data_IF_474724565299
#
_entry.id   IF_474724565299
#
_cell.length_a   1.000
_cell.length_b   1.000
_cell.length_c   1.000
_cell.angle_alpha   90.00
_cell.angle_beta   90.00
_cell.angle_gamma   90.00
#
_symmetry.space_group_name_H-M   'P 1'
#
loop_
_entity.id
_entity.type
_entity.pdbx_description
1 polymer ?
#
# COMPACT_ATOMS: atom_id res chain seq x y z
N UNK A 1 -16.49 19.64 -14.37
CA UNK A 1 -15.96 17.99 -14.38
C UNK A 1 -14.78 17.99 -13.57
N UNK A 2 -13.79 19.25 -13.50
CA UNK A 2 -12.80 18.32 -12.61
C UNK A 2 -12.89 18.26 -10.96
N UNK A 3 -13.16 18.85 -10.61
CA UNK A 3 -14.01 18.49 -9.33
C UNK A 3 -14.67 17.59 -9.07
N UNK A 4 -15.49 16.63 -9.74
CA UNK A 4 -16.02 16.04 -9.76
C UNK A 4 -14.95 14.71 -9.76
N UNK A 5 -14.31 14.52 -10.93
CA UNK A 5 -12.93 13.17 -11.02
C UNK A 5 -12.09 13.58 -9.63
N UNK A 6 -11.95 14.44 -9.27
CA UNK A 6 -11.06 14.77 -7.67
C UNK A 6 -11.67 14.11 -6.51
N UNK A 7 -13.39 14.28 -6.40
CA UNK A 7 -14.13 13.76 -5.66
C UNK A 7 -13.82 12.42 -5.44
N UNK A 8 -13.92 11.58 -6.76
CA UNK A 8 -14.42 9.98 -6.95
C UNK A 8 -12.98 9.72 -7.15
N UNK A 9 -11.77 10.45 -7.51
CA UNK A 9 -10.55 9.53 -7.11
C UNK A 9 -9.87 9.86 -5.30
N UNK A 10 -10.60 10.82 -4.98
CA UNK A 10 -10.43 10.78 -3.56
C UNK A 10 -11.03 9.49 -2.53
N UNK A 11 -12.70 9.35 -2.77
CA UNK A 11 -13.30 8.59 -2.36
C UNK A 11 -12.43 6.93 -2.84
N UNK A 12 -12.14 6.81 -3.68
CA UNK A 12 -11.49 5.57 -4.50
C UNK A 12 -10.44 5.04 -3.60
N UNK A 13 -9.47 5.91 -3.41
CA UNK A 13 -8.02 5.92 -2.50
C UNK A 13 -8.68 5.86 -1.34
N UNK A 14 -9.53 6.50 -0.96
CA UNK A 14 -10.20 6.12 0.70
C UNK A 14 -10.51 4.66 1.04
N UNK A 15 -11.42 4.14 -0.30
CA UNK A 15 -12.32 2.74 0.14
C UNK A 15 -11.05 1.63 -0.13
N UNK A 16 -9.75 1.94 -0.94
CA UNK A 16 -8.81 1.15 -1.40
C UNK A 16 -8.02 0.94 0.46
N UNK A 17 -7.74 2.06 0.93
CA UNK A 17 -7.29 2.20 2.15
C UNK A 17 -7.75 1.80 3.10
N UNK A 18 -8.93 1.22 2.92
CA UNK A 18 -9.57 0.77 4.16
C UNK A 18 -9.87 -0.64 4.02
N UNK A 19 -9.56 -0.97 2.47
CA UNK A 19 -9.87 -2.30 2.32
C UNK A 19 -8.84 -3.00 1.68
N UNK A 20 -7.56 -2.18 1.51
CA UNK A 20 -5.84 -3.09 1.55
C UNK A 20 -5.79 -4.35 2.04
N UNK A 21 -6.15 -4.88 2.83
CA UNK A 21 -5.10 -5.51 3.40
C UNK A 21 -6.70 -6.89 3.53
N UNK A 22 -8.01 -6.56 3.17
CA UNK A 22 -8.80 -7.72 3.27
C UNK A 22 -8.59 -9.06 3.17
N UNK A 23 -7.80 -9.44 1.89
CA UNK A 23 -7.78 -10.35 1.39
C UNK A 23 -6.93 -11.18 2.25
N UNK A 24 -6.22 -10.49 3.45
CA UNK A 24 -5.95 -11.49 4.73
C UNK A 24 -7.05 -12.50 5.23
N UNK A 25 -8.04 -12.29 5.28
CA UNK A 25 -8.83 -13.30 5.62
C UNK A 25 -9.45 -14.55 5.11
N UNK A 26 -8.10 -14.73 3.97
CA UNK A 26 -8.07 -16.22 3.13
C UNK A 26 -6.43 -16.52 3.92
N UNK A 27 -5.63 -15.67 4.84
CA UNK A 27 -4.26 -16.49 5.05
C UNK A 27 -4.70 -16.83 6.20
N UNK A 28 -3.79 -18.18 6.80
CA UNK A 28 -4.08 -18.19 8.35
C UNK A 28 -3.33 -18.05 9.02
N UNK A 29 -3.94 -17.52 10.85
CA UNK A 29 -3.83 -16.69 11.73
C UNK A 29 -2.31 -17.57 12.17
N UNK A 30 -1.95 -18.79 11.78
CA UNK A 30 -0.19 -18.91 12.22
C UNK A 30 0.65 -18.09 11.39
N UNK A 31 0.50 -18.32 10.08
CA UNK A 31 1.44 -17.26 9.55
C UNK A 31 1.45 -15.88 9.67
N UNK A 32 -0.01 -14.98 9.62
CA UNK A 32 -0.15 -14.07 10.03
C UNK A 32 0.20 -12.91 11.37
N UNK A 33 0.67 -13.57 12.26
CA UNK A 33 1.05 -13.90 14.03
C UNK A 33 2.00 -14.33 14.40
N UNK A 34 2.76 -15.19 13.08
CA UNK A 34 4.24 -15.57 13.41
C UNK A 34 5.12 -14.98 14.22
N UNK A 35 5.55 -15.10 15.28
CA UNK A 35 6.28 -14.24 16.14
C UNK A 35 7.93 -14.64 15.51
N UNK A 36 8.36 -13.92 13.97
CA UNK A 36 9.66 -14.19 13.50
C UNK A 36 9.36 -13.56 12.40
N UNK A 37 10.50 -13.74 11.72
CA UNK A 37 10.77 -14.12 9.90
C UNK A 37 10.03 -15.13 9.51
N UNK A 38 9.12 -14.94 8.45
CA UNK A 38 8.45 -16.02 7.53
C UNK A 38 9.35 -16.57 6.53
N UNK A 39 9.23 -17.89 6.47
CA UNK A 39 9.90 -18.47 5.06
C UNK A 39 9.33 -18.08 3.85
N UNK A 40 10.66 -18.76 2.68
CA UNK A 40 9.92 -17.61 1.30
C UNK A 40 8.32 -18.20 1.56
N UNK A 41 8.21 -19.90 1.80
CA UNK A 41 6.91 -20.21 1.18
C UNK A 41 5.26 -19.18 1.81
N UNK A 42 5.70 -19.25 3.06
CA UNK A 42 4.91 -18.69 4.21
C UNK A 42 4.83 -17.06 3.53
N UNK A 43 5.60 -16.41 2.85
CA UNK A 43 6.06 -15.02 2.67
C UNK A 43 5.30 -15.10 1.30
N UNK A 44 5.39 -16.23 0.39
CA UNK A 44 5.00 -16.33 -0.85
C UNK A 44 2.84 -16.28 -0.52
N UNK A 45 2.81 -17.14 0.45
CA UNK A 45 1.56 -17.38 0.79
C UNK A 45 0.48 -15.64 1.40
N UNK A 46 1.47 -15.04 2.36
CA UNK A 46 1.35 -13.78 2.52
C UNK A 46 0.72 -12.86 1.18
N UNK A 47 1.71 -13.08 0.46
CA UNK A 47 1.90 -12.16 -0.79
C UNK A 47 0.41 -12.43 -1.70
N UNK A 48 -0.28 -13.55 -1.39
CA UNK A 48 -1.71 -13.77 -2.10
C UNK A 48 -2.74 -13.02 -1.14
N UNK A 49 -3.09 -12.63 -0.43
CA UNK A 49 -4.03 -11.84 -0.36
C UNK A 49 -4.05 -10.39 -1.02
N UNK A 50 -2.93 -9.77 -1.68
CA UNK A 50 -3.65 -8.71 -2.72
C UNK A 50 -4.68 -9.38 -4.02
N UNK A 51 -4.12 -10.63 -4.06
CA UNK A 51 -5.00 -11.53 -5.08
C UNK A 51 -6.12 -11.79 -4.58
N UNK A 52 -6.56 -12.31 -3.52
CA UNK A 52 -7.81 -12.85 -2.78
C UNK A 52 -8.64 -11.63 -2.07
N UNK A 53 -7.81 -10.09 -1.97
CA UNK A 53 -8.66 -9.17 -2.00
C UNK A 53 -8.99 -8.28 -3.11
N UNK A 54 -8.30 -8.55 -4.11
CA UNK A 54 -9.15 -8.55 -5.73
C UNK A 54 -10.41 -9.59 -5.99
N UNK A 55 -10.44 -10.20 -5.79
CA UNK A 55 -11.63 -11.37 -5.51
C UNK A 55 -12.82 -11.06 -4.96
N UNK A 56 -12.61 -10.92 -3.79
CA UNK A 56 -13.34 -9.99 -2.53
C UNK A 56 -14.35 -8.84 -3.03
N UNK A 57 -13.52 -8.18 -3.86
CA UNK A 57 -13.98 -6.55 -4.01
C UNK A 57 -14.55 -6.58 -5.61
N UNK A 58 -13.88 -7.17 -6.16
CA UNK A 58 -14.10 -6.78 -7.44
C UNK A 58 -15.80 -7.59 -8.14
N UNK A 59 -16.77 -8.29 -7.47
CA UNK A 59 -18.04 -8.48 -7.71
C UNK A 59 -18.37 -7.57 -7.01
N UNK A 60 -18.02 -6.05 -6.00
CA UNK A 60 -18.95 -5.12 -6.06
C UNK A 60 -18.97 -4.48 -7.03
N UNK A 61 -19.86 -3.93 -7.53
CA UNK A 61 -19.85 -2.91 -8.83
C UNK A 61 -19.29 -1.92 -8.91
N UNK A 62 -19.79 -1.08 -8.04
CA UNK A 62 -19.50 0.02 -7.65
C UNK A 62 -17.38 0.21 -7.03
N UNK A 63 -16.82 -0.71 -6.47
CA UNK A 63 -15.30 -1.07 -6.16
C UNK A 63 -14.79 -1.81 -7.09
N UNK A 64 -14.85 -1.65 -8.57
CA UNK A 64 -14.03 -2.33 -9.35
C UNK A 64 -12.94 -1.66 -9.66
N UNK A 65 -12.97 -0.12 -9.28
CA UNK A 65 -11.56 0.50 -9.80
C UNK A 65 -10.33 0.46 -8.25
N UNK A 66 -11.31 0.25 -6.98
CA UNK A 66 -10.82 0.22 -5.96
C UNK A 66 -10.13 -1.28 -5.83
N UNK A 67 -10.69 -2.68 -6.41
CA UNK A 67 -9.94 -3.83 -6.67
C UNK A 67 -8.72 -4.07 -7.22
N UNK A 68 -8.38 -3.21 -8.52
CA UNK A 68 -7.21 -2.57 -8.76
C UNK A 68 -6.34 -2.31 -7.83
N UNK A 69 -6.52 -1.21 -7.08
CA UNK A 69 -5.73 -0.62 -6.52
C UNK A 69 -5.23 -1.36 -5.13
N UNK A 70 -5.95 -2.32 -4.86
CA UNK A 70 -5.65 -3.82 -4.01
C UNK A 70 -5.07 -4.77 -4.51
N UNK A 71 -4.79 -4.73 -5.74
CA UNK A 71 -4.32 -6.18 -6.11
C UNK A 71 -2.56 -5.32 -6.43
N UNK A 72 -2.77 -3.99 -6.08
CA UNK A 72 -1.22 -3.56 -6.82
C UNK A 72 -0.78 -2.69 -6.19
N UNK A 73 -0.89 -2.77 -4.70
CA UNK A 73 -0.63 -2.09 -3.66
C UNK A 73 1.11 -1.89 -2.94
N UNK A 74 0.87 -3.19 -3.71
CA UNK A 74 2.82 -4.35 -3.27
C UNK A 74 3.43 -3.98 -4.41
N UNK A 75 3.00 -3.58 -5.50
CA UNK A 75 3.47 -3.18 -6.73
C UNK A 75 5.07 -2.14 -6.25
N UNK A 76 6.23 -2.53 -7.21
CA UNK A 76 7.40 -1.56 -6.89
C UNK A 76 7.58 -0.80 -8.36
N UNK A 77 7.96 0.56 -8.11
CA UNK A 77 8.16 1.17 -9.48
C UNK A 77 9.42 0.32 -9.76
N UNK A 78 10.49 -0.40 -9.35
CA UNK A 78 11.59 -0.69 -10.11
C UNK A 78 10.72 -2.06 -10.78
N UNK A 79 9.52 -2.71 -10.76
CA UNK A 79 9.40 -3.96 -11.44
C UNK A 79 9.34 -5.13 -9.92
N UNK A 80 10.17 -4.96 -8.87
CA UNK A 80 10.14 -6.32 -8.45
C UNK A 80 9.18 -6.31 -6.95
N UNK A 81 8.26 -6.06 -6.95
CA UNK A 81 6.93 -6.09 -6.44
C UNK A 81 5.87 -7.30 -6.99
N UNK A 82 5.17 -7.29 -6.14
CA UNK A 82 3.85 -8.44 -6.60
C UNK A 82 2.29 -7.79 -6.66
N UNK A 83 1.29 -8.54 -6.76
CA UNK A 83 1.54 -10.09 -7.51
C UNK A 83 2.07 -9.77 -8.85
N UNK A 84 2.06 -8.94 -9.84
CA UNK A 84 2.03 -8.97 -11.69
C UNK A 84 3.47 -8.69 -11.92
N UNK A 85 4.33 -7.68 -10.74
CA UNK A 85 5.90 -7.34 -11.07
C UNK A 85 5.50 -5.98 -12.26
N UNK A 86 4.55 -5.18 -11.94
CA UNK A 86 4.56 -3.98 -13.25
C UNK A 86 5.23 -3.18 -12.67
N UNK A 87 6.03 -2.50 -13.55
CA UNK A 87 7.15 -1.42 -13.56
C UNK A 87 6.25 0.01 -13.53
N UNK A 88 7.26 0.88 -12.24
CA UNK A 88 7.01 2.29 -13.63
C UNK A 88 5.53 2.50 -13.76
N UNK A 89 5.15 3.13 -14.30
CA UNK A 89 3.44 3.83 -14.72
C UNK A 89 2.63 2.83 -15.10
N UNK A 90 3.04 1.44 -15.21
CA UNK A 90 1.76 0.43 -15.51
C UNK A 90 1.14 0.27 -14.16
N UNK A 91 1.85 0.47 -13.14
CA UNK A 91 1.34 0.35 -11.97
C UNK A 91 0.00 1.36 -11.44
N UNK A 92 -0.83 1.23 -11.33
CA UNK A 92 -2.48 2.27 -11.45
C UNK A 92 -1.76 2.95 -9.89
N UNK A 93 -1.91 4.76 -10.62
CA UNK A 93 -1.15 6.12 -9.98
C UNK A 93 -2.15 5.65 -8.15
N UNK A 94 -3.47 4.97 -8.27
CA UNK A 94 -3.50 4.93 -6.91
C UNK A 94 -3.09 4.10 -5.96
N UNK A 95 -2.56 3.00 -6.77
CA UNK A 95 -1.83 1.80 -6.08
C UNK A 95 -0.42 2.30 -5.76
N UNK A 96 0.17 3.24 -6.48
CA UNK A 96 1.59 3.86 -6.37
C UNK A 96 1.20 5.15 -5.08
N UNK A 97 0.55 5.73 -4.75
CA UNK A 97 -0.05 6.61 -3.96
C UNK A 97 -0.09 5.58 -2.53
N UNK A 98 -0.81 4.60 -2.31
CA UNK A 98 -1.51 3.45 -1.38
C UNK A 98 -0.29 2.94 -0.86
N UNK A 99 1.09 2.56 -1.57
CA UNK A 99 2.11 1.97 -1.22
C UNK A 99 2.91 3.09 -0.42
N UNK A 100 3.10 4.22 -0.91
CA UNK A 100 3.98 5.28 0.03
C UNK A 100 3.36 5.51 1.56
N UNK A 101 1.69 5.39 1.67
CA UNK A 101 0.78 5.87 2.57
C UNK A 101 1.04 4.50 3.54
N UNK A 102 0.83 3.20 3.13
CA UNK A 102 0.66 2.20 3.71
C UNK A 102 2.17 1.74 4.33
N UNK A 103 3.31 2.21 3.40
CA UNK A 103 4.78 1.81 3.80
C UNK A 103 5.09 2.64 5.51
N UNK A 104 4.85 3.79 4.64
CA UNK A 104 4.36 5.16 6.11
C UNK A 104 4.21 4.53 7.48
N UNK A 105 2.67 4.47 7.48
CA UNK A 105 2.29 4.08 7.96
C UNK A 105 2.77 2.73 9.59
N UNK A 106 2.94 1.89 8.23
CA UNK A 106 3.43 0.47 8.86
C UNK A 106 5.15 0.92 9.43
N UNK A 107 5.61 2.23 9.10
CA UNK A 107 6.83 2.06 9.77
C UNK A 107 6.98 2.92 11.35
N UNK A 108 5.79 3.94 10.96
CA UNK A 108 5.79 4.78 12.30
C UNK A 108 4.53 4.13 13.48
N UNK A 109 4.37 2.74 13.21
CA UNK A 109 3.73 1.80 14.24
C UNK A 109 4.47 0.49 14.58
N UNK A 110 3.78 0.45 16.17
CA UNK A 110 4.43 -0.53 16.56
C UNK A 110 3.92 -2.02 15.77
N UNK A 111 4.75 -2.95 15.76
CA UNK A 111 4.36 -4.26 15.28
C UNK A 111 4.63 -5.52 16.35
N UNK A 112 4.49 -6.71 15.98
CA UNK A 112 4.71 -7.85 16.55
C UNK A 112 5.83 -8.15 16.83
N UNK A 113 6.57 -8.02 15.67
CA UNK A 113 8.27 -8.04 15.91
C UNK A 113 9.63 -6.81 15.72
N UNK A 114 8.76 -5.09 15.77
CA UNK A 114 9.66 -4.25 15.52
C UNK A 114 8.80 -3.28 16.12
N UNK A 115 9.53 -2.35 16.87
CA UNK A 115 9.11 -1.14 17.72
C UNK A 115 8.85 0.09 16.03
N UNK A 116 8.23 1.06 16.82
CA UNK A 116 7.64 2.18 16.13
C UNK A 116 8.92 2.89 15.14
N UNK A 117 9.16 3.31 14.30
CA UNK A 117 9.92 4.34 13.65
C UNK A 117 9.83 5.71 13.93
N UNK A 118 10.54 6.91 14.36
CA UNK A 118 10.55 8.15 14.63
C UNK A 118 10.02 8.68 13.09
N UNK A 119 9.24 9.63 12.96
CA UNK A 119 8.22 9.79 11.76
C UNK A 119 9.95 10.57 10.66
N UNK A 120 10.79 11.06 11.41
CA UNK A 120 12.32 11.75 10.48
C UNK A 120 12.97 10.46 9.71
N UNK A 121 13.24 9.27 10.72
CA UNK A 121 13.60 7.88 9.79
C UNK A 121 12.64 7.42 9.20
N UNK A 122 11.17 7.62 9.39
CA UNK A 122 10.16 7.04 8.51
C UNK A 122 10.32 7.73 7.12
N UNK A 123 10.32 9.41 7.21
CA UNK A 123 10.73 9.97 6.10
C UNK A 123 12.13 9.99 5.26
N UNK A 124 12.97 9.31 5.93
CA UNK A 124 14.24 8.91 5.29
C UNK A 124 14.33 7.65 4.78
N UNK A 125 13.37 6.52 5.20
CA UNK A 125 13.29 5.70 4.69
C UNK A 125 12.24 5.81 3.53
N UNK A 126 11.58 5.95 2.97
CA UNK A 126 10.72 6.84 1.81
C UNK A 126 11.95 7.40 1.28
N UNK A 127 12.29 8.44 1.35
CA UNK A 127 13.48 9.11 0.29
C UNK A 127 14.41 8.50 -0.24
N UNK A 128 14.93 7.32 0.62
CA UNK A 128 15.93 6.61 0.21
C UNK A 128 14.93 5.32 -0.73
N UNK A 129 14.07 5.15 -0.79
CA UNK A 129 12.87 3.85 -1.85
C UNK A 129 12.31 5.05 -3.09
N UNK A 130 13.07 6.06 -3.01
CA UNK A 130 12.69 6.67 -4.16
C UNK A 130 13.37 6.43 -5.43
N UNK A 131 12.38 5.86 -6.52
CA UNK A 131 13.17 5.41 -7.47
C UNK A 131 12.87 3.69 -8.00
N UNK A 132 13.25 3.15 -7.13
CA UNK A 132 13.33 1.86 -6.47
C UNK A 132 11.85 1.36 -5.64
N UNK A 133 11.70 1.31 -4.71
CA UNK A 133 10.14 1.04 -4.33
C UNK A 133 9.12 2.01 -4.60
N UNK A 134 9.22 3.23 -4.35
CA UNK A 134 8.33 3.95 -4.65
C UNK A 134 8.71 5.25 -5.55
N UNK A 135 7.31 5.76 -6.06
CA UNK A 135 7.17 7.02 -7.34
C UNK A 135 8.04 8.76 -6.71
N UNK A 136 9.15 8.88 -7.10
CA UNK A 136 9.56 10.06 -6.30
C UNK A 136 8.77 11.00 -6.57
N UNK A 137 7.62 11.55 -7.06
CA UNK A 137 6.85 12.55 -7.12
C UNK A 137 5.61 11.80 -6.05
N UNK A 138 5.44 10.69 -6.22
CA UNK A 138 4.72 10.55 -4.85
C UNK A 138 4.94 10.57 -3.28
N UNK A 139 6.02 10.24 -3.56
CA UNK A 139 7.17 10.55 -2.00
C UNK A 139 6.76 12.30 -1.87
N UNK A 140 7.42 13.05 -2.86
CA UNK A 140 8.04 14.27 -2.84
C UNK A 140 6.92 15.03 -2.57
N UNK A 141 5.28 14.75 -2.93
CA UNK A 141 3.76 15.51 -2.65
C UNK A 141 3.50 15.13 -1.05
N UNK A 142 3.82 13.51 -0.74
CA UNK A 142 3.32 12.96 0.54
C UNK A 142 4.53 13.74 1.63
N UNK A 143 5.43 13.73 1.37
CA UNK A 143 6.34 14.61 3.16
C UNK A 143 5.93 16.37 2.83
N UNK A 144 6.16 17.26 1.81
CA UNK A 144 6.00 18.40 1.94
C UNK A 144 4.26 18.40 2.06
N UNK A 145 3.47 17.86 1.18
CA UNK A 145 1.84 18.48 1.46
C UNK A 145 1.14 17.95 1.84
N UNK A 146 1.07 16.21 2.50
CA UNK A 146 0.15 15.33 2.84
C UNK A 146 0.63 15.47 4.60
N UNK A 147 1.76 14.97 4.98
CA UNK A 147 2.40 15.18 6.60
C UNK A 147 2.40 16.00 6.94
N UNK A 148 2.67 17.47 6.78
CA UNK A 148 2.73 18.67 7.66
C UNK A 148 1.12 18.81 8.21
N UNK A 149 -0.14 18.45 6.91
CA UNK A 149 -1.39 18.74 7.59
C UNK A 149 -1.96 17.63 8.74
N UNK A 150 -1.07 16.36 8.63
CA UNK A 150 -1.15 15.17 9.82
C UNK A 150 -0.81 15.30 11.21
N UNK A 151 0.39 16.17 11.09
CA UNK A 151 0.77 16.81 12.27
C UNK A 151 0.03 17.75 13.31
N UNK A 152 -0.66 18.56 12.42
CA UNK A 152 -1.74 19.84 12.73
C UNK A 152 -2.91 18.86 13.98
N UNK A 153 -3.03 17.79 13.67
CA UNK A 153 -4.04 17.45 14.82
C UNK A 153 -3.62 16.84 15.99
#
# INVERSE_FOLDING_TARGET
MANVVAKWFRLMLRDAGLLHDIGKIGISDAVLNKAGRLTDEEFKLVQTHTIIGEDVVRPIGFLRDVSQVIRHHHERYDGRGYPDGLKGEEIPLAARILAVADAFDAMIHDRVYRAAMSVDEAVAELVKGKGTQFVPQVVDVFIEEVLPRKMEF
#
